data_IF_309240600175
#
_entry.id   IF_309240600175
#
_cell.length_a   1.000
_cell.length_b   1.000
_cell.length_c   1.000
_cell.angle_alpha   90.00
_cell.angle_beta   90.00
_cell.angle_gamma   90.00
#
_symmetry.space_group_name_H-M   'P 1'
#
loop_
_entity.id
_entity.type
_entity.pdbx_description
1 polymer ?
#
# COMPACT_ATOMS: atom_id res chain seq x y z
N UNK A 1 15.73 2.24 15.38
CA UNK A 1 15.01 1.10 15.15
C UNK A 1 14.19 1.32 14.16
N UNK A 2 14.87 0.86 12.78
CA UNK A 2 13.59 1.12 11.13
C UNK A 2 12.73 0.18 11.21
N UNK A 3 11.47 0.50 11.51
CA UNK A 3 10.36 -0.54 11.57
C UNK A 3 9.83 -0.54 10.31
N UNK A 4 9.78 0.15 9.38
CA UNK A 4 9.43 0.03 8.20
C UNK A 4 10.90 -0.80 7.07
N UNK A 5 10.10 -1.49 6.49
CA UNK A 5 11.29 -2.16 5.28
C UNK A 5 11.91 -1.20 4.13
N UNK A 6 13.02 -1.94 3.33
CA UNK A 6 13.26 -1.59 2.06
C UNK A 6 12.17 -1.27 1.16
N UNK A 7 11.14 -1.81 0.71
CA UNK A 7 10.37 -1.87 -0.27
C UNK A 7 9.58 -0.19 0.67
N UNK A 8 9.22 -0.27 1.45
CA UNK A 8 8.66 1.29 1.91
C UNK A 8 9.75 2.84 1.26
N UNK A 9 11.05 2.10 1.82
CA UNK A 9 11.71 3.30 1.06
C UNK A 9 11.81 3.81 0.29
N UNK A 10 12.07 2.45 -0.54
CA UNK A 10 12.31 2.32 -2.18
C UNK A 10 10.96 3.35 -2.83
N UNK A 11 9.65 2.70 -2.47
CA UNK A 11 8.12 3.44 -3.14
C UNK A 11 8.65 5.16 -2.53
N UNK A 12 8.86 5.70 -1.23
CA UNK A 12 8.78 7.06 -1.41
C UNK A 12 10.17 7.43 -1.71
N UNK A 13 10.81 7.16 -2.15
CA UNK A 13 11.91 7.65 -2.62
C UNK A 13 11.93 8.01 -4.60
N UNK A 14 11.06 6.51 -5.18
CA UNK A 14 10.35 7.13 -6.16
C UNK A 14 8.80 8.04 -6.43
N UNK A 15 8.28 8.19 -5.37
CA UNK A 15 7.13 9.19 -4.55
C UNK A 15 7.17 9.90 -3.53
N UNK A 16 8.21 10.96 -3.53
CA UNK A 16 7.98 11.82 -2.38
C UNK A 16 7.25 12.60 -2.27
N UNK A 17 6.15 12.86 -2.79
CA UNK A 17 5.19 13.58 -2.57
C UNK A 17 3.41 12.48 -2.98
N UNK A 18 3.59 11.52 -2.61
CA UNK A 18 2.51 10.51 -2.26
C UNK A 18 1.67 10.08 -1.36
N UNK A 19 0.71 10.41 -1.15
CA UNK A 19 -0.07 10.37 0.54
C UNK A 19 -0.08 8.84 1.28
N UNK A 20 0.70 9.03 2.27
CA UNK A 20 0.11 7.90 3.19
C UNK A 20 -0.84 8.01 4.27
N UNK A 21 -1.09 6.67 4.40
CA UNK A 21 -1.96 6.69 5.10
C UNK A 21 -2.05 5.16 5.93
N UNK A 22 -2.33 5.42 6.93
CA UNK A 22 -2.13 4.47 8.32
C UNK A 22 -3.65 3.76 8.64
N UNK A 23 -3.39 2.88 8.90
CA UNK A 23 -4.22 1.81 9.72
C UNK A 23 -4.28 0.85 10.89
N UNK A 24 -4.91 1.21 12.21
CA UNK A 24 -4.61 0.35 13.02
C UNK A 24 -5.88 -0.99 12.83
N UNK A 25 -5.66 -2.00 13.05
CA UNK A 25 -6.04 -2.88 12.98
C UNK A 25 -6.93 -3.94 14.04
N UNK A 26 -8.13 -4.32 14.89
CA UNK A 26 -8.11 -5.13 15.57
C UNK A 26 -7.36 -5.54 17.00
N UNK A 27 -6.38 -6.35 15.89
CA UNK A 27 -5.85 -7.85 16.20
C UNK A 27 -4.46 -6.61 16.55
N UNK A 28 -4.21 -5.64 16.84
CA UNK A 28 -2.97 -4.82 17.30
C UNK A 28 -2.28 -4.71 16.34
N UNK A 29 -2.55 -5.20 14.96
CA UNK A 29 -1.45 -5.01 13.56
C UNK A 29 -1.78 -3.93 12.89
N UNK A 30 -0.56 -2.74 12.22
CA UNK A 30 -0.93 -1.65 11.35
C UNK A 30 -1.07 -1.92 9.74
N UNK A 31 -1.57 -1.06 9.31
CA UNK A 31 -1.10 -0.89 7.68
C UNK A 31 -0.89 0.25 7.45
N UNK A 32 -0.09 0.61 6.72
CA UNK A 32 0.55 1.70 5.44
C UNK A 32 -0.07 1.45 4.25
N UNK A 33 -0.77 2.39 3.33
CA UNK A 33 -1.51 1.89 2.21
C UNK A 33 -0.65 3.59 1.73
N UNK A 34 -0.19 3.81 0.48
CA UNK A 34 0.36 4.98 -0.30
C UNK A 34 0.07 4.29 -1.62
N UNK A 35 -0.16 5.86 -2.66
CA UNK A 35 -0.25 5.59 -3.65
C UNK A 35 0.60 6.62 -4.70
N UNK A 36 1.47 6.35 -5.66
CA UNK A 36 2.57 7.02 -6.20
C UNK A 36 1.75 7.63 -7.43
N UNK A 37 1.66 8.33 -8.02
CA UNK A 37 1.03 9.61 -8.93
C UNK A 37 2.62 9.49 -10.02
N UNK A 38 2.12 9.88 -11.35
CA UNK A 38 2.79 9.88 -12.58
C UNK A 38 1.77 10.81 -13.13
N UNK A 39 2.17 11.97 -13.74
CA UNK A 39 1.36 13.18 -14.71
C UNK A 39 -0.17 13.00 -13.91
N UNK A 40 -0.37 12.83 -12.75
CA UNK A 40 -1.82 12.83 -12.21
C UNK A 40 -2.49 11.41 -12.47
N UNK A 41 -1.92 10.11 -13.15
CA UNK A 41 -2.44 9.13 -13.05
C UNK A 41 -2.16 8.19 -12.01
N UNK A 42 -2.71 7.05 -11.59
CA UNK A 42 -2.12 5.97 -10.76
C UNK A 42 -0.76 5.34 -11.73
N UNK A 43 0.15 5.32 -10.58
CA UNK A 43 1.52 4.32 -11.36
C UNK A 43 1.77 3.34 -10.77
N UNK A 44 1.70 3.67 -9.39
CA UNK A 44 1.67 2.33 -8.59
C UNK A 44 1.33 2.53 -7.08
N UNK A 45 0.95 1.62 -6.52
CA UNK A 45 0.66 2.07 -5.11
C UNK A 45 1.63 0.70 -4.20
N UNK A 46 1.26 1.49 -2.68
CA UNK A 46 2.42 0.72 -1.92
C UNK A 46 1.27 0.03 -0.51
N UNK A 47 1.42 -1.06 -0.21
CA UNK A 47 0.94 -1.79 0.92
C UNK A 47 2.01 -2.31 1.79
N UNK A 48 1.92 -2.10 3.18
CA UNK A 48 3.12 -2.67 4.36
C UNK A 48 1.87 -2.74 5.02
N UNK A 49 2.29 -3.82 5.77
CA UNK A 49 1.00 -4.66 6.76
C UNK A 49 2.70 -4.89 8.54
N UNK A 50 1.90 -4.57 9.34
CA UNK A 50 3.03 -4.00 10.44
C UNK A 50 2.87 -5.15 11.68
N UNK A 51 3.33 -5.39 12.36
CA UNK A 51 2.75 -5.86 13.58
C UNK A 51 3.04 -5.06 14.71
N UNK A 52 2.08 -5.09 16.14
CA UNK A 52 2.35 -4.09 16.87
C UNK A 52 3.92 -3.59 17.78
N UNK A 53 4.93 -4.05 16.89
CA UNK A 53 5.54 -3.71 17.56
C UNK A 53 6.50 -2.36 16.70
N UNK A 54 5.51 -2.97 15.44
CA UNK A 54 5.89 -1.93 14.31
C UNK A 54 6.77 -2.66 13.87
N UNK A 55 7.16 -3.87 13.39
CA UNK A 55 8.11 -4.56 12.95
C UNK A 55 7.35 -4.96 11.33
N UNK A 56 8.06 -4.89 10.17
CA UNK A 56 7.36 -5.59 8.98
C UNK A 56 6.97 -6.76 9.17
N UNK A 57 5.66 -7.12 8.62
CA UNK A 57 5.48 -8.33 8.42
C UNK A 57 5.02 -8.77 6.82
N UNK A 58 4.66 -7.84 5.89
CA UNK A 58 4.61 -7.86 4.55
C UNK A 58 4.75 -6.69 4.28
N UNK A 59 5.61 -6.59 3.10
CA UNK A 59 5.47 -4.95 1.74
C UNK A 59 4.61 -5.47 0.89
N UNK A 60 4.28 -4.59 -0.14
CA UNK A 60 4.54 -5.14 -1.59
C UNK A 60 3.97 -3.35 -2.54
N UNK A 61 4.52 -3.86 -3.86
CA UNK A 61 4.38 -2.58 -4.90
C UNK A 61 3.65 -3.54 -5.95
N UNK A 62 2.67 -2.45 -6.39
CA UNK A 62 1.66 -3.16 -7.36
C UNK A 62 1.82 -1.89 -8.09
N UNK A 63 2.17 -2.09 -9.71
CA UNK A 63 2.38 -1.35 -10.79
C UNK A 63 0.49 -1.38 -11.46
N UNK A 64 0.78 0.06 -12.34
CA UNK A 64 -0.75 -0.06 -12.65
C UNK A 64 -1.06 -0.94 -13.20
N UNK A 65 -0.44 -2.12 -14.43
CA UNK A 65 -1.32 -2.97 -15.01
C UNK A 65 -1.80 -3.97 -13.74
N UNK A 66 -1.18 -3.95 -12.54
CA UNK A 66 -2.01 -5.36 -11.45
C UNK A 66 -2.82 -4.40 -10.85
N UNK A 67 -2.66 -3.46 -10.74
CA UNK A 67 -3.78 -2.98 -10.41
C UNK A 67 -5.20 -2.64 -10.99
N UNK A 68 -4.73 -2.24 -12.48
CA UNK A 68 -5.62 -2.45 -13.20
C UNK A 68 -6.87 -3.35 -13.74
N UNK A 69 -6.11 -4.97 -13.57
CA UNK A 69 -6.63 -6.21 -13.54
C UNK A 69 -7.32 -6.23 -12.15
N UNK A 70 -6.68 -6.53 -10.81
CA UNK A 70 -7.55 -6.31 -9.63
C UNK A 70 -8.76 -5.04 -9.67
N UNK A 71 -8.59 -4.51 -10.02
CA UNK A 71 -9.77 -3.88 -9.80
C UNK A 71 -10.91 -3.97 -11.58
N UNK A 72 -10.76 -4.73 -12.36
CA UNK A 72 -10.79 -4.92 -13.46
C UNK A 72 -11.31 -3.47 -14.65
N UNK A 73 -10.33 -2.66 -14.57
CA UNK A 73 -10.52 -1.39 -15.60
C UNK A 73 -8.78 -1.53 -16.50
N UNK A 74 -9.22 -0.95 -17.26
CA UNK A 74 -8.37 -0.57 -18.33
C UNK A 74 -7.28 0.43 -17.86
N UNK A 75 -7.82 1.31 -16.85
CA UNK A 75 -7.16 2.48 -15.94
C UNK A 75 -8.00 2.82 -14.57
N UNK A 76 -6.77 2.93 -13.74
CA UNK A 76 -7.21 2.86 -12.11
C UNK A 76 -7.02 4.47 -11.99
N UNK A 77 -7.99 4.87 -11.72
CA UNK A 77 -8.38 5.87 -10.36
C UNK A 77 -7.66 5.76 -9.17
N UNK A 78 -7.54 7.35 -8.25
CA UNK A 78 -7.20 7.15 -6.86
C UNK A 78 -8.12 6.15 -5.84
N UNK A 79 -9.19 6.91 -6.04
CA UNK A 79 -9.97 6.14 -5.29
C UNK A 79 -10.25 4.76 -4.94
N UNK A 80 -10.45 4.06 -6.61
CA UNK A 80 -10.19 2.62 -6.69
C UNK A 80 -9.00 1.79 -6.75
N UNK A 81 -7.84 2.22 -6.43
CA UNK A 81 -6.52 2.15 -6.03
C UNK A 81 -6.39 1.80 -4.17
N UNK A 82 -7.02 2.79 -4.04
CA UNK A 82 -6.90 3.02 -2.87
C UNK A 82 -8.17 2.28 -1.70
N UNK A 83 -8.79 1.89 -2.51
CA UNK A 83 -10.05 1.00 -1.97
C UNK A 83 -9.51 -0.29 -1.98
N UNK A 84 -9.01 -0.85 -3.36
CA UNK A 84 -8.07 -2.22 -3.58
C UNK A 84 -7.23 -2.30 -2.25
N UNK A 85 -6.28 -1.66 -2.64
CA UNK A 85 -5.36 -1.65 -1.30
C UNK A 85 -5.81 -1.87 0.11
N UNK A 86 -6.58 -1.30 0.25
CA UNK A 86 -7.27 -1.03 1.82
C UNK A 86 -7.60 -2.46 1.48
N UNK A 87 -8.39 -3.07 0.85
CA UNK A 87 -8.77 -4.24 1.03
C UNK A 87 -8.13 -5.43 0.89
N UNK A 88 -7.07 -5.20 0.29
CA UNK A 88 -5.60 -6.24 0.11
C UNK A 88 -4.99 -5.89 1.76
N UNK A 89 -4.98 -4.81 2.40
CA UNK A 89 -4.04 -4.82 3.51
C UNK A 89 -4.65 -5.82 4.83
N UNK A 90 -6.30 -5.31 5.09
CA UNK A 90 -7.21 -5.87 5.93
C UNK A 90 -7.12 -7.24 5.87
N UNK A 91 -7.02 -8.26 4.55
CA UNK A 91 -6.86 -9.04 4.01
C UNK A 91 -5.24 -10.13 4.62
N UNK A 92 -4.42 -8.98 4.74
CA UNK A 92 -3.50 -9.26 4.82
C UNK A 92 -3.06 -9.31 6.60
N UNK A 93 -3.22 -8.29 7.05
CA UNK A 93 -3.12 -8.32 8.39
C UNK A 93 -4.00 -9.73 8.92
N UNK A 94 -5.65 -10.03 8.42
CA UNK A 94 -6.35 -11.17 9.19
C UNK A 94 -5.70 -12.40 9.07
N UNK A 95 -4.80 -12.54 8.26
CA UNK A 95 -4.24 -14.13 7.37
C UNK A 95 -3.10 -14.35 8.25
N UNK A 96 -1.95 -13.94 8.89
CA UNK A 96 -1.38 -14.00 9.72
C UNK A 96 -1.32 -14.16 11.06
#
# INVERSE_FOLDING_TARGET
MQTRGEIFFNFFAKYPEAECHDFQHKNGKSSTIAIGLFQGLVDEGFVGVYDADGRSLAEARLGEEALAKSVGKNRVGYADAFEFLKSHAVGRATRG
#
